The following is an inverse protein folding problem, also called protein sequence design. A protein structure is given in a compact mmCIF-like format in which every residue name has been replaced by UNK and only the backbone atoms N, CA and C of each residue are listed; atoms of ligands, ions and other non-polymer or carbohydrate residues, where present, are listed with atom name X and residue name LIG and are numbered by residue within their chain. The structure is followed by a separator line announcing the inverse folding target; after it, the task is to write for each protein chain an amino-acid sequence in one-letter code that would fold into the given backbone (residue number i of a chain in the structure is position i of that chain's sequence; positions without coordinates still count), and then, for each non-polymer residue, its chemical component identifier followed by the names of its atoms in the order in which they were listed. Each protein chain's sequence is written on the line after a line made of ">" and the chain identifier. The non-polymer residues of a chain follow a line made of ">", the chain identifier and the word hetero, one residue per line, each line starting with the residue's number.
data_IF_247314743654
#
_entry.id   IF_247314743654
#
_cell.length_a   1.000
_cell.length_b   1.000
_cell.length_c   1.000
_cell.angle_alpha   90.00
_cell.angle_beta   90.00
_cell.angle_gamma   90.00
#
_symmetry.space_group_name_H-M   'P 1'
#
loop_
_entity.id
_entity.type
_entity.pdbx_description
1 polymer ?
#
# COMPACT_ATOMS: atom_id res chain seq x y z
N UNK A 1 -16.51 -12.06 -3.61
CA UNK A 1 -15.84 -11.44 -4.80
C UNK A 1 -14.82 -10.39 -4.14
N UNK A 2 -13.64 -10.40 -5.20
CA UNK A 2 -12.41 -9.97 -4.90
C UNK A 2 -13.00 -8.43 -4.71
N UNK A 3 -12.99 -7.14 -3.90
CA UNK A 3 -13.57 -6.14 -4.17
C UNK A 3 -12.03 -4.98 -4.39
N UNK A 4 -10.96 -6.05 -5.09
CA UNK A 4 -9.44 -5.70 -5.60
C UNK A 4 -9.60 -4.42 -6.59
N UNK A 5 -8.89 -3.67 -6.79
CA UNK A 5 -9.00 -3.11 -8.15
C UNK A 5 -7.85 -3.40 -8.89
N UNK A 6 -8.22 -3.95 -10.56
CA UNK A 6 -7.62 -4.56 -11.33
C UNK A 6 -5.84 -4.38 -11.80
N UNK A 7 -5.63 -3.01 -11.02
CA UNK A 7 -4.61 -2.73 -11.37
C UNK A 7 -3.68 -2.23 -9.92
N UNK A 8 -2.65 -3.39 -9.76
CA UNK A 8 -1.61 -2.99 -8.69
C UNK A 8 -0.23 -2.82 -9.67
N UNK A 9 0.22 -1.79 -8.64
CA UNK A 9 2.14 -1.71 -8.76
C UNK A 9 3.24 -2.63 -7.71
N UNK A 10 3.60 -3.34 -8.61
CA UNK A 10 4.41 -4.52 -8.70
C UNK A 10 5.70 -4.21 -9.12
N UNK A 11 6.67 -4.59 -8.22
CA UNK A 11 8.24 -4.75 -9.13
C UNK A 11 8.55 -3.93 -10.04
N UNK A 12 8.46 -2.30 -9.76
CA UNK A 12 8.45 -1.50 -10.64
C UNK A 12 7.40 -0.97 -11.86
N UNK A 13 6.49 -2.07 -11.75
CA UNK A 13 5.69 -1.97 -13.16
C UNK A 13 4.08 -1.45 -12.08
N UNK A 14 2.93 -0.81 -13.28
CA UNK A 14 1.65 -1.30 -13.47
C UNK A 14 1.32 -2.92 -13.96
N UNK A 15 1.00 -3.70 -13.02
CA UNK A 15 0.80 -4.86 -13.40
C UNK A 15 -1.26 -5.51 -13.24
N UNK A 16 -1.73 -6.29 -13.70
CA UNK A 16 -3.04 -6.61 -13.30
C UNK A 16 -2.71 -7.43 -11.69
N UNK A 17 -3.77 -6.72 -10.91
CA UNK A 17 -3.87 -7.18 -9.79
C UNK A 17 -3.85 -8.53 -9.35
N UNK A 18 -4.42 -9.35 -10.01
CA UNK A 18 -3.97 -10.91 -10.03
C UNK A 18 -2.55 -11.60 -10.44
N UNK A 19 -1.82 -10.74 -11.30
CA UNK A 19 -0.66 -10.96 -11.55
C UNK A 19 0.97 -10.84 -10.71
N UNK A 20 0.29 -10.03 -9.44
CA UNK A 20 0.58 -9.39 -8.10
C UNK A 20 1.52 -10.31 -7.21
N UNK A 21 2.47 -11.27 -7.84
CA UNK A 21 2.34 -12.61 -6.72
C UNK A 21 3.53 -12.68 -5.90
N UNK A 22 3.96 -13.03 -4.95
CA UNK A 22 5.16 -13.11 -4.07
C UNK A 22 5.33 -14.60 -3.75
N UNK A 23 6.65 -15.11 -4.13
CA UNK A 23 7.02 -16.50 -3.51
C UNK A 23 6.94 -16.73 -2.23
N UNK A 24 6.50 -17.95 -1.66
CA UNK A 24 6.42 -18.44 -0.54
C UNK A 24 7.50 -18.26 0.43
N UNK A 25 9.03 -18.18 -0.40
CA UNK A 25 10.48 -18.08 0.10
C UNK A 25 10.57 -16.61 0.04
N UNK A 26 9.84 -15.41 -0.03
CA UNK A 26 10.08 -14.51 0.39
C UNK A 26 10.03 -14.09 1.63
N UNK A 27 11.41 -13.48 1.71
CA UNK A 27 12.06 -13.02 2.87
C UNK A 27 11.23 -12.45 4.10
N UNK A 28 10.26 -11.25 3.74
CA UNK A 28 9.09 -10.52 4.47
C UNK A 28 7.96 -10.90 4.80
N UNK A 29 7.94 -12.60 4.28
CA UNK A 29 6.69 -13.86 5.25
C UNK A 29 7.25 -14.62 6.35
N UNK A 30 8.56 -14.72 6.24
CA UNK A 30 9.16 -15.34 7.37
C UNK A 30 9.80 -14.61 8.33
N UNK A 31 10.07 -13.37 8.33
CA UNK A 31 10.98 -12.49 9.54
C UNK A 31 9.97 -11.07 9.44
N UNK A 32 8.53 -10.97 8.76
CA UNK A 32 7.56 -9.79 9.36
C UNK A 32 8.80 -8.02 8.39
N UNK A 33 9.53 -8.74 7.95
CA UNK A 33 10.42 -7.30 7.73
C UNK A 33 9.48 -6.16 6.47
N UNK A 34 8.43 -5.96 6.88
CA UNK A 34 7.51 -4.91 6.19
C UNK A 34 7.08 -3.85 6.62
N UNK A 35 6.35 -2.55 5.92
CA UNK A 35 5.88 -1.69 6.62
C UNK A 35 4.81 -1.17 5.80
N UNK A 36 3.83 -0.96 5.88
CA UNK A 36 2.52 -0.22 5.30
C UNK A 36 2.13 1.21 5.71
N UNK A 37 1.53 1.60 4.62
CA UNK A 37 0.44 2.65 4.71
C UNK A 37 -0.84 2.26 4.26
N UNK A 38 -2.02 3.31 4.66
CA UNK A 38 -2.96 3.24 4.32
C UNK A 38 -3.78 4.43 4.38
N UNK A 39 -4.12 4.74 3.36
CA UNK A 39 -5.18 5.78 3.03
C UNK A 39 -6.58 5.58 2.12
N UNK A 40 -7.39 6.83 2.34
CA UNK A 40 -8.60 6.61 1.55
C UNK A 40 -8.29 7.44 0.24
N UNK A 41 -9.14 6.73 -0.84
CA UNK A 41 -9.30 7.97 -1.86
C UNK A 41 -10.50 7.28 -1.98
N UNK A 42 -11.63 8.99 -2.30
CA UNK A 42 -13.00 9.65 -2.55
C UNK A 42 -13.08 10.15 -3.45
N UNK A 43 -14.50 9.85 -4.21
CA UNK A 43 -14.96 10.63 -5.61
C UNK A 43 -14.95 12.03 -4.93
N UNK A 44 -14.90 12.61 -5.59
CA UNK A 44 -15.34 14.19 -5.28
C UNK A 44 -17.07 14.28 -5.50
N UNK A 45 -17.91 14.61 -4.68
CA UNK A 45 -18.86 15.03 -5.12
C UNK A 45 -19.32 16.07 -5.78
N UNK A 46 -18.36 16.87 -6.24
CA UNK A 46 -18.65 18.07 -6.71
C UNK A 46 -18.23 17.72 -8.46
N UNK A 47 -16.87 16.70 -8.85
CA UNK A 47 -16.99 16.49 -9.54
C UNK A 47 -16.53 14.88 -9.81
N UNK A 48 -16.99 14.37 -10.15
CA UNK A 48 -16.96 12.71 -10.60
C UNK A 48 -15.60 12.15 -11.07
N UNK A 49 -15.26 13.02 -12.28
CA UNK A 49 -13.73 12.01 -12.75
C UNK A 49 -12.98 13.19 -11.75
N UNK A 50 -12.66 13.62 -10.47
CA UNK A 50 -11.81 13.61 -9.33
C UNK A 50 -11.72 12.44 -8.31
N UNK A 51 -10.96 11.84 -7.81
CA UNK A 51 -10.34 11.35 -6.82
C UNK A 51 -9.83 12.45 -6.05
N UNK A 52 -10.29 13.00 -4.62
CA UNK A 52 -9.80 13.33 -3.64
C UNK A 52 -8.95 12.02 -2.49
N UNK A 53 -7.38 12.21 -2.78
CA UNK A 53 -6.68 11.84 -1.54
C UNK A 53 -6.24 12.79 -0.78
N UNK A 54 -6.71 12.26 0.79
CA UNK A 54 -6.45 13.21 1.91
C UNK A 54 -5.09 13.19 2.09
N UNK A 55 -4.23 14.30 2.30
CA UNK A 55 -2.92 14.29 2.48
C UNK A 55 -1.68 13.20 2.49
N UNK A 56 -2.46 12.61 1.40
CA UNK A 56 -1.15 11.92 0.43
C UNK A 56 0.40 12.02 0.67
N UNK A 57 0.68 13.22 0.58
CA UNK A 57 2.20 13.81 0.89
C UNK A 57 2.85 13.24 2.47
N UNK A 58 1.87 13.15 3.57
CA UNK A 58 1.79 12.81 4.42
C UNK A 58 2.13 11.39 5.00
N UNK A 59 0.96 10.78 3.92
CA UNK A 59 1.27 9.08 4.45
C UNK A 59 2.31 8.80 3.57
N UNK A 60 2.83 9.52 2.65
CA UNK A 60 3.99 9.05 1.75
C UNK A 60 5.15 9.44 2.67
N UNK A 61 5.11 10.63 3.57
CA UNK A 61 6.48 10.64 4.09
C UNK A 61 6.61 10.29 5.11
N UNK A 62 5.05 9.45 6.15
CA UNK A 62 5.26 8.45 7.00
C UNK A 62 6.01 7.24 6.56
N UNK A 63 5.27 6.53 5.28
CA UNK A 63 5.91 5.45 4.89
C UNK A 63 7.24 5.06 4.64
N UNK A 64 7.90 6.37 3.77
CA UNK A 64 9.20 6.93 3.69
C UNK A 64 10.23 6.49 4.73
N UNK A 65 9.55 6.70 6.06
CA UNK A 65 10.29 7.17 6.78
C UNK A 65 10.56 5.71 7.81
N UNK A 66 9.03 4.93 7.27
CA UNK A 66 9.07 3.53 7.72
C UNK A 66 10.49 2.26 7.07
N UNK A 67 10.10 2.98 5.77
CA UNK A 67 11.14 2.31 4.56
C UNK A 67 12.53 2.23 5.54
N UNK A 68 12.87 3.37 5.83
CA UNK A 68 14.12 3.55 6.40
C UNK A 68 15.06 2.55 7.32
N UNK A 69 13.71 2.34 8.32
CA UNK A 69 14.00 1.30 9.14
C UNK A 69 13.86 -0.27 8.75
N UNK A 70 14.27 -0.70 7.35
CA UNK A 70 14.19 -1.28 6.58
C UNK A 70 15.76 -1.57 6.00
N UNK A 71 16.31 -0.34 6.11
CA UNK A 71 17.38 -0.11 5.00
C UNK A 71 16.31 0.60 3.77
N UNK A 72 15.75 0.62 3.99
CA UNK A 72 15.33 1.29 2.07
C UNK A 72 15.14 2.44 1.49
N UNK A 73 16.63 2.98 1.13
CA UNK A 73 15.90 4.30 0.49
C UNK A 73 14.65 4.45 -0.59
N UNK A 74 13.56 5.11 -0.09
CA UNK A 74 12.15 5.18 -0.73
C UNK A 74 11.64 6.19 -0.56
N UNK A 75 12.02 7.11 -1.90
CA UNK A 75 11.76 9.23 -1.54
C UNK A 75 10.06 9.11 -1.79
N UNK A 76 9.86 9.85 -0.93
CA UNK A 76 8.25 10.20 -0.40
C UNK A 76 7.74 10.93 -1.49
N UNK A 77 8.11 11.58 -2.84
CA UNK A 77 7.50 11.88 -4.16
C UNK A 77 7.72 10.41 -5.14
N UNK A 78 8.74 10.11 -5.34
CA UNK A 78 8.16 8.52 -5.93
C UNK A 78 7.23 7.94 -5.42
N UNK A 79 6.58 7.99 -3.76
CA UNK A 79 5.34 6.87 -3.19
C UNK A 79 4.20 7.67 -3.36
N UNK A 80 4.17 8.88 -3.62
CA UNK A 80 3.14 10.23 -4.31
C UNK A 80 3.01 9.87 -5.54
N UNK A 81 3.88 10.33 -6.44
CA UNK A 81 3.99 9.73 -7.81
C UNK A 81 3.04 8.46 -8.18
N UNK A 82 3.80 7.24 -7.24
CA UNK A 82 3.25 6.00 -8.13
C UNK A 82 1.78 5.73 -7.39
N UNK A 83 0.97 6.52 -6.41
CA UNK A 83 -0.17 6.29 -5.76
C UNK A 83 -1.21 6.84 -6.54
N UNK A 84 -0.63 8.08 -7.22
CA UNK A 84 -1.46 9.14 -8.21
C UNK A 84 -1.45 8.45 -9.62
N UNK A 85 -0.41 8.06 -9.86
CA UNK A 85 -0.62 7.02 -11.21
C UNK A 85 -1.54 5.87 -11.21
N UNK A 86 -1.34 4.98 -9.64
CA UNK A 86 -2.34 3.84 -9.78
C UNK A 86 -3.86 4.20 -9.84
N UNK A 87 -4.52 5.77 -9.00
CA UNK A 87 -5.42 5.83 -9.08
C UNK A 87 -5.92 6.56 -10.84
N UNK A 88 -5.09 6.81 -11.29
CA UNK A 88 -5.75 6.97 -12.84
C UNK A 88 -5.38 6.08 -13.38
N UNK A 89 -4.82 4.78 -13.27
CA UNK A 89 -4.88 3.72 -14.13
C UNK A 89 -6.68 2.95 -13.73
N UNK A 90 -6.77 2.64 -11.91
CA UNK A 90 -7.67 1.86 -12.19
C UNK A 90 -9.27 2.56 -12.41
N UNK A 91 -8.85 4.31 -12.23
CA UNK A 91 -10.35 5.06 -12.43
C UNK A 91 -11.64 4.95 -11.23
N UNK A 92 -11.35 4.71 -10.10
CA UNK A 92 -12.21 4.21 -9.16
C UNK A 92 -13.72 4.77 -9.34
N UNK A 93 -14.82 4.62 -8.86
CA UNK A 93 -15.98 5.27 -9.08
C UNK A 93 -16.64 5.51 -8.21
N UNK A 94 -16.10 4.69 -7.14
CA UNK A 94 -16.54 4.81 -5.64
C UNK A 94 -15.34 4.64 -5.00
N UNK A 95 -15.71 4.98 -2.97
CA UNK A 95 -14.67 4.88 -2.17
C UNK A 95 -13.69 3.86 -2.03
N UNK A 96 -12.43 3.91 -1.91
CA UNK A 96 -11.66 2.71 -2.38
C UNK A 96 -10.75 2.76 -0.95
N UNK A 97 -9.95 1.56 -0.36
CA UNK A 97 -8.50 2.03 0.27
C UNK A 97 -7.53 1.68 -0.37
N UNK A 98 -6.58 2.29 -0.29
CA UNK A 98 -4.90 2.44 -1.37
C UNK A 98 -3.98 1.69 0.12
N UNK A 99 -3.34 0.43 -0.16
CA UNK A 99 -2.38 -0.04 0.45
C UNK A 99 -1.04 0.33 -0.15
N UNK A 100 0.04 1.19 0.64
CA UNK A 100 1.29 0.92 -0.34
C UNK A 100 2.28 0.24 0.65
N UNK A 101 2.68 -0.39 0.83
CA UNK A 101 3.28 -1.22 1.25
C UNK A 101 4.86 -2.07 1.02
N UNK A 102 5.82 -1.55 1.87
CA UNK A 102 7.39 -1.79 1.45
C UNK A 102 7.87 -2.91 2.09
N UNK A 103 8.47 -3.71 1.52
CA UNK A 103 9.49 -5.43 2.04
C UNK A 103 10.46 -5.37 1.60
N UNK A 104 10.77 -6.43 2.14
CA UNK A 104 12.02 -7.32 2.09
C UNK A 104 11.81 -8.48 1.18
N UNK A 105 12.09 -8.08 -0.53
CA UNK A 105 11.54 -8.84 -1.28
C UNK A 105 12.28 -10.25 -1.65
N UNK A 106 13.74 -9.79 -1.25
CA UNK A 106 14.67 -11.30 -1.71
C UNK A 106 14.60 -12.62 -1.35
N UNK A 107 14.75 -13.64 -1.87
CA UNK A 107 14.40 -15.11 -1.07
C UNK A 107 15.59 -15.57 -0.56
N UNK A 108 15.31 -15.91 0.68
CA UNK A 108 16.54 -16.62 1.58
C UNK A 108 15.55 -16.82 3.28
N UNK A 109 16.52 -17.68 3.82
CA UNK A 109 16.52 -17.63 4.72
C UNK A 109 17.78 -17.62 5.61
N UNK A 110 17.41 -16.34 6.13
CA UNK A 110 18.19 -15.45 7.06
C UNK A 110 17.49 -14.16 7.93
N UNK A 111 17.74 -14.00 9.31
CA UNK A 111 17.07 -13.12 9.93
C UNK A 111 17.90 -11.12 10.17
N UNK A 112 18.30 -10.84 8.33
CA UNK A 112 18.82 -9.54 8.10
C UNK A 112 18.04 -8.70 7.32
N UNK A 113 18.62 -7.44 7.20
CA UNK A 113 18.19 -6.52 6.64
C UNK A 113 19.24 -5.87 5.55
N UNK A 114 20.53 -6.53 5.49
CA UNK A 114 21.40 -6.11 4.61
C UNK A 114 21.71 -7.23 3.67
N UNK A 115 22.18 -5.97 2.74
CA UNK A 115 22.22 -7.64 1.07
C UNK A 115 20.89 -8.05 1.03
N UNK A 116 19.70 -7.80 1.18
CA UNK A 116 18.26 -7.72 1.20
C UNK A 116 18.10 -7.04 -0.28
N UNK A 117 17.26 -7.59 -0.97
CA UNK A 117 16.68 -7.48 -2.47
C UNK A 117 15.24 -6.55 -1.57
N UNK A 118 14.61 -5.69 -1.78
CA UNK A 118 13.79 -4.78 -1.06
C UNK A 118 12.92 -4.03 -2.37
N UNK A 119 11.70 -3.76 -2.09
CA UNK A 119 10.72 -3.42 -3.30
C UNK A 119 9.13 -3.04 -2.20
N UNK A 120 8.84 -2.41 -3.68
CA UNK A 120 7.34 -1.64 -2.62
C UNK A 120 6.42 -2.14 -3.69
N UNK A 121 4.95 -2.27 -3.34
CA UNK A 121 3.76 -2.52 -4.01
C UNK A 121 2.79 -1.71 -3.72
N UNK A 122 1.81 -1.33 -4.56
CA UNK A 122 0.20 -0.28 -4.20
C UNK A 122 -0.47 -1.26 -4.71
N UNK A 123 -1.33 -1.13 -4.24
CA UNK A 123 -2.94 -1.92 -4.46
C UNK A 123 -3.78 -1.22 -3.61
N UNK A 124 -5.47 -1.63 -4.32
CA UNK A 124 -6.18 -0.77 -3.84
C UNK A 124 -7.59 -2.11 -3.29
N UNK A 125 -8.30 -1.80 -2.85
CA UNK A 125 -9.84 -2.41 -2.41
C UNK A 125 -10.70 -1.57 -2.18
N UNK A 126 -12.25 -1.94 -2.85
CA UNK A 126 -13.18 -1.25 -2.53
C UNK A 126 -13.77 -1.80 -1.32
N UNK A 127 -14.01 -0.22 -0.68
CA UNK A 127 -14.19 -0.88 0.85
C UNK A 127 -15.30 0.76 1.27
N UNK A 128 -16.20 0.51 1.74
CA UNK A 128 -17.29 0.57 2.79
C UNK A 128 -16.99 0.98 3.97
N UNK A 129 -17.86 1.12 4.84
CA UNK A 129 -17.34 1.53 6.55
C UNK A 129 -16.99 0.00 7.18
N UNK A 130 -15.61 0.46 7.03
CA UNK A 130 -14.81 -0.78 7.95
C UNK A 130 -15.00 -0.45 9.34
N UNK A 131 -15.31 -0.07 9.89
CA UNK A 131 -16.05 -0.33 11.48
C UNK A 131 -17.24 -0.15 11.65
N UNK A 132 -18.24 -0.67 12.33
CA UNK A 132 -19.95 -0.11 12.45
C UNK A 132 -19.33 1.62 13.36
N UNK A 133 -20.60 2.19 12.11
CA UNK A 133 -20.66 3.31 12.76
C UNK A 133 -21.50 3.69 14.24
N UNK A 134 -21.92 3.13 15.12
CA UNK A 134 -22.59 2.54 16.35
C UNK A 134 -21.48 2.59 17.27
N UNK A 135 -19.99 2.56 17.09
CA UNK A 135 -18.96 2.45 17.31
C UNK A 135 -18.04 1.06 17.74
N UNK A 136 -17.41 1.13 19.05
CA UNK A 136 -16.54 -0.20 18.91
C UNK A 136 -16.00 -0.25 20.41
N UNK A 137 -16.30 -0.89 20.93
CA UNK A 137 -15.36 -1.29 21.94
C UNK A 137 -14.10 -1.64 22.11
N UNK A 138 -13.14 -0.67 23.11
CA UNK A 138 -11.39 -0.80 22.99
C UNK A 138 -11.50 -1.34 24.71
N UNK A 139 -10.16 -2.01 24.36
CA UNK A 139 -9.61 -2.59 25.83
C UNK A 139 -7.89 -1.92 25.54
N UNK A 140 -7.31 -1.25 26.60
CA UNK A 140 -6.13 -1.18 26.75
C UNK A 140 -5.48 -2.38 27.15
N UNK A 141 -4.27 -3.31 26.44
CA UNK A 141 -3.46 -4.00 26.69
C UNK A 141 -2.55 -3.69 27.71
N UNK A 142 -1.98 -4.62 28.75
CA UNK A 142 -1.33 -3.91 29.80
C UNK A 142 -0.01 -4.99 29.36
#
# INVERSE_FOLDING_TARGET
>A
MDNFLPIAYFQSQFVPFKDANVSIATHALHYGTGAFGGLRGIPDPANSNQILLFRLNKHAARLSNSARLLNFDLPADKIQATITEFVKKNKPTTSFYIRPFVYTSGLGIAPRLHNVEKDFFVYGIELGDYLSPDGVSCRISS
#
